data_IF_269318730416
#
_entry.id   IF_269318730416
#
_cell.length_a   1.000
_cell.length_b   1.000
_cell.length_c   1.000
_cell.angle_alpha   90.00
_cell.angle_beta   90.00
_cell.angle_gamma   90.00
#
_symmetry.space_group_name_H-M   'P 1'
#
loop_
_entity.id
_entity.type
_entity.pdbx_description
1 polymer ?
#
# COMPACT_ATOMS: atom_id res chain seq x y z
N UNK A 1 -13.40 -15.16 -27.87
CA UNK A 1 -12.96 -16.03 -26.57
C UNK A 1 -11.95 -14.42 -25.60
N UNK A 2 -12.92 -13.60 -25.06
CA UNK A 2 -12.70 -12.34 -24.73
C UNK A 2 -13.62 -11.65 -23.19
N UNK A 3 -12.76 -11.90 -22.01
CA UNK A 3 -13.63 -11.44 -20.75
C UNK A 3 -12.64 -10.18 -20.74
N UNK A 4 -13.85 -8.91 -20.71
CA UNK A 4 -13.47 -7.95 -20.40
C UNK A 4 -13.44 -7.51 -19.21
N UNK A 5 -12.37 -7.47 -18.26
CA UNK A 5 -12.63 -7.42 -17.10
C UNK A 5 -11.93 -5.83 -16.57
N UNK A 6 -13.61 -5.85 -16.14
CA UNK A 6 -13.85 -4.51 -15.57
C UNK A 6 -12.87 -4.04 -14.60
N UNK A 7 -12.16 -2.51 -15.33
CA UNK A 7 -11.61 -2.01 -14.20
C UNK A 7 -11.56 -1.50 -12.44
N UNK A 8 -10.50 -1.63 -11.97
CA UNK A 8 -10.56 -1.79 -10.89
C UNK A 8 -10.20 -0.19 -10.41
N UNK A 9 -11.01 0.17 -8.73
CA UNK A 9 -10.37 1.78 -8.67
C UNK A 9 -9.56 1.25 -7.12
N UNK A 10 -8.61 2.27 -6.85
CA UNK A 10 -7.94 1.68 -5.74
C UNK A 10 -8.77 2.47 -4.66
N UNK A 11 -8.78 2.14 -3.18
CA UNK A 11 -9.55 2.66 -1.98
C UNK A 11 -8.64 4.00 -1.74
N UNK A 12 -7.22 4.46 -2.27
CA UNK A 12 -6.58 5.34 -1.87
C UNK A 12 -7.14 6.38 -2.79
N UNK A 13 -7.31 6.25 -4.26
CA UNK A 13 -7.56 7.72 -5.39
C UNK A 13 -9.14 7.09 -6.00
N UNK A 14 -10.37 7.60 -5.41
CA UNK A 14 -11.24 7.29 -6.62
C UNK A 14 -11.55 7.52 -8.12
N UNK A 15 -10.46 8.63 -8.82
CA UNK A 15 -10.24 9.33 -9.91
C UNK A 15 -9.19 8.71 -10.77
N UNK A 16 -8.57 7.05 -9.96
CA UNK A 16 -7.66 6.01 -10.78
C UNK A 16 -8.44 4.71 -11.46
N UNK A 17 -8.17 4.47 -12.46
CA UNK A 17 -9.16 3.17 -13.27
C UNK A 17 -7.42 2.35 -13.42
N UNK A 18 -7.64 0.99 -12.95
CA UNK A 18 -6.49 0.32 -13.03
C UNK A 18 -7.39 -1.03 -14.16
N UNK A 19 -6.62 -1.16 -15.00
CA UNK A 19 -6.95 -2.33 -16.23
C UNK A 19 -5.97 -3.42 -16.43
N UNK A 20 -6.31 -4.29 -16.14
CA UNK A 20 -5.11 -5.59 -16.35
C UNK A 20 -4.98 -5.75 -18.04
N UNK A 21 -3.51 -5.08 -18.64
CA UNK A 21 -3.17 -5.69 -20.11
C UNK A 21 -2.67 -6.73 -20.22
N UNK A 22 -1.56 -7.56 -19.34
CA UNK A 22 -0.80 -8.58 -19.59
C UNK A 22 0.48 -8.04 -19.79
N UNK A 23 0.73 -6.89 -19.74
CA UNK A 23 2.69 -6.02 -19.83
C UNK A 23 2.68 -5.65 -18.64
N UNK A 24 3.93 -5.68 -18.69
CA UNK A 24 4.73 -5.53 -17.51
C UNK A 24 4.35 -3.84 -16.82
N UNK A 25 3.84 -4.07 -15.95
CA UNK A 25 3.82 -2.82 -14.27
C UNK A 25 5.02 -2.26 -14.40
N UNK A 26 4.67 -0.80 -14.84
CA UNK A 26 5.92 0.02 -14.44
C UNK A 26 5.91 0.45 -12.93
N UNK A 27 7.49 1.45 -12.46
CA UNK A 27 7.48 1.11 -10.94
C UNK A 27 6.18 1.85 -10.43
N UNK A 28 5.84 3.42 -10.36
CA UNK A 28 5.16 3.94 -9.89
C UNK A 28 4.16 3.34 -9.52
N UNK A 29 3.18 2.74 -11.32
CA UNK A 29 1.46 2.48 -10.89
C UNK A 29 1.46 1.11 -10.39
N UNK A 30 2.59 0.86 -10.23
CA UNK A 30 2.84 -0.90 -9.56
C UNK A 30 2.65 -0.20 -7.87
N UNK A 31 3.07 0.68 -7.56
CA UNK A 31 2.88 1.04 -6.00
C UNK A 31 1.51 1.26 -6.01
N UNK A 32 0.46 1.91 -6.48
CA UNK A 32 -0.99 1.35 -6.26
C UNK A 32 -1.47 0.04 -5.88
N UNK A 33 -0.87 -1.11 -6.65
CA UNK A 33 -1.67 -2.24 -6.27
C UNK A 33 -0.86 -2.76 -5.40
N UNK A 34 0.82 -2.19 -4.71
CA UNK A 34 1.50 -3.14 -3.95
C UNK A 34 0.73 -2.61 -2.24
N UNK A 35 0.12 -1.10 -2.67
CA UNK A 35 -0.45 -0.68 -1.69
C UNK A 35 -1.44 -1.07 -1.05
N UNK A 36 -2.43 -1.34 -1.93
CA UNK A 36 -3.82 -2.19 -1.96
C UNK A 36 -4.04 -3.21 -1.09
N UNK A 37 -2.86 -4.22 -1.99
CA UNK A 37 -2.10 -5.45 -1.43
C UNK A 37 -2.44 -5.56 -0.08
N UNK A 38 -1.57 -4.80 0.36
CA UNK A 38 -0.95 -4.66 1.87
C UNK A 38 -2.11 -4.20 2.37
N UNK A 39 -2.37 -2.93 2.44
CA UNK A 39 -4.13 -2.33 2.67
C UNK A 39 -4.59 -4.01 3.36
N UNK A 40 -5.25 -4.72 2.30
CA UNK A 40 -6.49 -5.67 2.20
C UNK A 40 -6.03 -7.13 2.84
N UNK A 41 -4.23 -6.98 3.40
CA UNK A 41 -3.96 -8.09 3.70
C UNK A 41 -4.18 -8.53 5.55
N UNK A 42 -4.17 -7.26 5.72
CA UNK A 42 -4.65 -7.42 6.93
C UNK A 42 -3.27 -7.12 7.85
N UNK A 43 -2.11 -6.79 7.42
CA UNK A 43 -0.67 -7.40 8.17
C UNK A 43 -0.78 -5.66 8.88
N UNK A 44 -0.87 -4.48 8.32
CA UNK A 44 -1.08 -3.59 9.14
C UNK A 44 -1.84 -3.05 9.88
N UNK A 45 -2.83 -3.25 10.20
CA UNK A 45 -4.37 -3.77 11.78
C UNK A 45 -3.46 -4.74 12.03
N UNK A 46 -2.94 -5.85 11.66
CA UNK A 46 -2.31 -6.74 12.76
C UNK A 46 -0.70 -5.80 13.76
N UNK A 47 -0.17 -4.87 12.74
CA UNK A 47 1.15 -4.59 13.76
C UNK A 47 0.39 -3.32 14.22
N UNK A 48 -0.94 -2.70 13.88
CA UNK A 48 -1.60 -2.00 14.81
C UNK A 48 -1.91 -2.42 16.31
N UNK A 49 -2.47 -3.28 16.26
CA UNK A 49 -3.02 -4.24 17.43
C UNK A 49 -1.25 -4.55 18.21
N UNK A 50 -0.56 -5.63 17.52
CA UNK A 50 0.70 -5.77 18.31
C UNK A 50 1.84 -4.97 18.67
N UNK A 51 2.15 -4.31 17.68
CA UNK A 51 3.56 -3.13 17.69
C UNK A 51 3.01 -2.34 18.94
N UNK A 52 3.92 -2.40 20.29
CA UNK A 52 4.20 -1.58 20.79
C UNK A 52 5.48 0.12 20.98
N UNK A 53 4.61 1.01 20.82
CA UNK A 53 5.07 1.71 20.99
C UNK A 53 5.88 2.65 21.89
N UNK A 54 7.17 2.47 21.69
CA UNK A 54 7.76 3.35 22.99
C UNK A 54 7.83 4.46 22.73
N UNK A 55 7.92 5.53 21.47
CA UNK A 55 8.14 6.85 21.82
C UNK A 55 7.12 7.73 22.50
N UNK A 56 7.48 8.87 22.78
CA UNK A 56 6.68 9.65 24.02
C UNK A 56 5.37 9.75 22.91
N UNK A 57 4.26 9.45 23.27
CA UNK A 57 3.07 9.76 23.24
C UNK A 57 2.40 11.13 22.62
N UNK A 58 3.25 12.09 23.14
CA UNK A 58 2.91 13.84 22.70
C UNK A 58 3.67 14.01 21.64
N UNK A 59 4.31 13.62 20.93
CA UNK A 59 5.50 13.65 19.94
C UNK A 59 4.52 12.80 18.77
N UNK A 60 3.62 11.75 18.75
CA UNK A 60 2.88 10.53 18.06
C UNK A 60 2.21 11.35 16.93
N UNK A 61 2.64 11.65 15.87
CA UNK A 61 1.66 12.08 14.65
C UNK A 61 1.08 11.44 13.72
N UNK A 62 1.57 9.96 13.68
CA UNK A 62 1.66 8.54 13.08
C UNK A 62 1.70 7.38 13.32
N UNK A 63 1.17 6.86 13.63
CA UNK A 63 0.86 5.30 14.45
C UNK A 63 2.59 4.91 13.85
N UNK A 64 2.90 3.89 14.73
CA UNK A 64 4.48 3.14 13.89
C UNK A 64 3.65 1.80 13.20
N UNK A 65 2.58 1.36 12.78
CA UNK A 65 2.28 0.37 12.29
C UNK A 65 2.30 1.56 10.61
N UNK A 66 1.89 2.92 11.04
CA UNK A 66 1.69 3.77 9.50
C UNK A 66 3.12 3.95 8.78
N UNK A 67 4.12 4.23 9.86
CA UNK A 67 5.37 4.79 9.10
C UNK A 67 6.32 3.31 8.79
N UNK A 68 6.08 2.21 9.37
CA UNK A 68 6.51 1.02 9.14
C UNK A 68 5.56 0.38 7.33
N UNK A 69 4.66 0.70 7.43
CA UNK A 69 3.53 0.69 5.90
C UNK A 69 3.76 1.29 4.66
N UNK A 70 4.46 2.64 5.61
CA UNK A 70 5.53 3.97 4.56
C UNK A 70 6.88 3.39 4.30
N UNK A 71 7.48 2.41 4.81
CA UNK A 71 8.87 2.55 4.66
C UNK A 71 8.55 0.85 3.80
N UNK A 72 7.81 0.03 4.06
CA UNK A 72 7.67 -1.47 2.74
C UNK A 72 7.52 -1.01 1.61
N UNK A 73 6.70 -0.16 1.58
CA UNK A 73 6.33 0.29 0.30
C UNK A 73 6.97 1.31 -0.32
N UNK A 74 7.97 1.77 -0.10
CA UNK A 74 9.40 2.59 -0.25
C UNK A 74 10.27 1.41 -0.73
N UNK A 75 10.49 0.69 0.00
CA UNK A 75 11.78 -0.40 -0.34
C UNK A 75 11.02 -1.45 -1.41
N UNK A 76 9.33 -1.49 -1.37
CA UNK A 76 9.32 -2.51 -2.65
C UNK A 76 9.26 -1.25 -3.66
N UNK A 77 8.98 -0.38 -3.75
CA UNK A 77 9.62 0.35 -5.17
C UNK A 77 11.20 1.11 -5.13
N UNK A 78 11.85 0.71 -4.36
CA UNK A 78 13.14 0.16 -4.34
C UNK A 78 14.01 1.42 -4.06
N UNK A 79 13.39 2.29 -3.38
CA UNK A 79 13.84 3.49 -2.56
C UNK A 79 14.44 2.94 -0.72
N UNK A 80 15.48 2.86 -1.11
CA UNK A 80 16.65 2.29 0.27
C UNK A 80 17.39 3.28 0.90
N UNK A 81 17.61 4.21 0.34
CA UNK A 81 17.73 5.56 0.88
C UNK A 81 17.19 5.64 2.64
#
# INVERSE_FOLDING_TARGET
MGEILSPWTPSCNGSIRVEMSGERTTSDSGALLLREALDNSGVIDALEDNLVDQRDPQRIRHSLASQVRTVVLQRAMGWID
#
